data_IF_431557097674
#
_entry.id   IF_431557097674
#
_cell.length_a   1.000
_cell.length_b   1.000
_cell.length_c   1.000
_cell.angle_alpha   90.00
_cell.angle_beta   90.00
_cell.angle_gamma   90.00
#
_symmetry.space_group_name_H-M   'P 1'
#
loop_
_entity.id
_entity.type
_entity.pdbx_description
1 polymer ?
#
# COMPACT_ATOMS: atom_id res chain seq x y z
N UNK A 1 -25.09 -0.86 10.00
CA UNK A 1 -24.57 -1.79 9.25
C UNK A 1 -22.91 -1.12 9.03
N UNK A 2 -22.39 -2.61 9.63
CA UNK A 2 -20.91 -2.36 9.12
C UNK A 2 -20.52 -1.85 7.75
N UNK A 3 -19.07 -1.25 7.26
CA UNK A 3 -19.01 -0.84 5.77
C UNK A 3 -18.18 -1.91 4.85
N UNK A 4 -18.36 -3.60 5.50
CA UNK A 4 -17.75 -4.44 5.46
C UNK A 4 -19.51 -4.92 4.20
N UNK A 5 -20.61 -4.90 4.74
CA UNK A 5 -21.94 -4.72 3.97
C UNK A 5 -22.20 -4.23 3.41
N UNK A 6 -21.37 -3.39 3.07
CA UNK A 6 -21.48 -2.56 1.91
C UNK A 6 -21.30 -2.80 0.68
N UNK A 7 -21.82 -2.86 -0.80
CA UNK A 7 -21.48 -3.26 -2.36
C UNK A 7 -20.41 -2.31 -2.43
N UNK A 8 -19.23 -2.68 -3.74
CA UNK A 8 -18.29 -1.99 -3.99
C UNK A 8 -19.07 -0.55 -4.92
N UNK A 9 -20.24 -1.21 -5.54
CA UNK A 9 -20.84 0.44 -6.03
C UNK A 9 -21.20 1.07 -4.72
N UNK A 10 -21.73 0.97 -3.61
CA UNK A 10 -21.69 1.96 -2.63
C UNK A 10 -20.66 2.21 -2.35
N UNK A 11 -19.71 1.85 -1.97
CA UNK A 11 -18.62 2.80 -1.39
C UNK A 11 -18.28 3.40 -2.61
N UNK A 12 -17.82 3.36 -3.68
CA UNK A 12 -17.91 4.47 -5.01
C UNK A 12 -18.78 5.35 -5.24
N UNK A 13 -20.07 5.10 -4.73
CA UNK A 13 -21.11 6.60 -4.46
C UNK A 13 -20.87 7.07 -3.10
N UNK A 14 -20.12 6.63 -1.99
CA UNK A 14 -19.74 7.54 -0.84
C UNK A 14 -18.61 8.09 -1.54
N UNK A 15 -17.65 7.57 -2.13
CA UNK A 15 -16.02 8.43 -2.72
C UNK A 15 -16.34 9.73 -3.42
N UNK A 16 -17.39 9.01 -4.72
CA UNK A 16 -17.67 10.23 -5.42
C UNK A 16 -18.28 11.92 -4.18
N UNK A 17 -19.27 10.88 -3.67
CA UNK A 17 -20.11 12.55 -3.13
C UNK A 17 -18.70 13.22 -2.24
N UNK A 18 -18.18 12.47 -1.12
CA UNK A 18 -17.07 12.90 -0.54
C UNK A 18 -15.94 13.89 -1.79
N UNK A 19 -15.82 13.42 -3.14
CA UNK A 19 -15.21 14.27 -3.83
C UNK A 19 -15.76 16.06 -4.18
N UNK A 20 -17.27 15.52 -4.75
CA UNK A 20 -18.23 16.32 -4.76
C UNK A 20 -18.06 18.01 -3.88
N UNK A 21 -18.38 17.23 -2.56
CA UNK A 21 -18.82 18.06 -1.13
C UNK A 21 -17.14 18.58 -0.85
N UNK A 22 -16.07 18.08 -1.43
CA UNK A 22 -14.43 18.84 -1.21
C UNK A 22 -14.63 18.10 0.58
N UNK A 23 -15.35 17.01 0.99
CA UNK A 23 -15.41 17.14 2.49
C UNK A 23 -14.71 15.61 2.62
N UNK A 24 -14.28 15.18 3.62
CA UNK A 24 -13.49 13.96 4.31
C UNK A 24 -14.36 13.43 5.30
N UNK A 25 -15.02 13.95 5.21
CA UNK A 25 -16.14 13.65 7.36
C UNK A 25 -17.28 14.07 7.18
N UNK A 26 -18.20 13.62 7.59
CA UNK A 26 -19.81 14.01 8.26
C UNK A 26 -20.64 12.74 7.38
N UNK A 27 -20.39 11.81 6.70
CA UNK A 27 -21.30 10.85 6.45
C UNK A 27 -20.92 9.99 7.72
N UNK A 28 -21.52 8.76 7.76
CA UNK A 28 -21.77 7.30 8.54
C UNK A 28 -20.02 7.01 8.66
N UNK A 29 -19.79 6.83 6.94
CA UNK A 29 -17.98 6.89 7.40
C UNK A 29 -17.57 7.92 7.24
N UNK A 30 -16.10 7.92 7.44
CA UNK A 30 -14.98 9.05 6.60
C UNK A 30 -14.66 8.40 5.39
N UNK A 31 -13.93 9.55 4.93
CA UNK A 31 -13.69 8.89 3.23
C UNK A 31 -12.38 8.15 3.01
N UNK A 32 -11.46 8.23 3.93
CA UNK A 32 -10.48 7.59 4.38
C UNK A 32 -10.79 5.77 4.63
N UNK A 33 -11.94 5.76 5.88
CA UNK A 33 -12.70 4.33 5.92
C UNK A 33 -13.31 3.66 4.74
N UNK A 34 -13.60 4.91 3.61
CA UNK A 34 -14.17 4.22 2.20
C UNK A 34 -12.98 3.41 1.50
N UNK A 35 -12.26 4.25 1.61
CA UNK A 35 -10.57 4.09 0.69
C UNK A 35 -10.25 2.87 1.05
N UNK A 36 -10.22 2.39 2.68
CA UNK A 36 -9.14 1.63 3.32
C UNK A 36 -10.23 0.19 2.50
N UNK A 37 -11.20 0.40 2.99
CA UNK A 37 -12.33 -0.65 2.81
C UNK A 37 -12.12 -1.15 1.20
N UNK A 38 -12.18 -0.05 0.38
CA UNK A 38 -12.20 -0.36 -1.42
C UNK A 38 -10.66 -0.94 -1.46
N UNK A 39 -9.72 -0.60 -0.72
CA UNK A 39 -8.50 -1.38 -1.16
C UNK A 39 -8.08 -2.97 -0.11
N UNK A 40 -8.96 -3.52 0.40
CA UNK A 40 -8.97 -4.76 1.26
C UNK A 40 -9.75 -5.70 0.00
N UNK A 41 -10.53 -5.19 -0.47
CA UNK A 41 -11.53 -5.66 -1.42
C UNK A 41 -11.14 -6.03 -2.90
N UNK A 42 -9.62 -5.37 -3.18
CA UNK A 42 -9.35 -5.49 -4.56
C UNK A 42 -9.31 -6.62 -4.89
N UNK A 43 -9.36 -7.22 -5.78
CA UNK A 43 -9.08 -8.87 -6.51
C UNK A 43 -7.26 -8.88 -6.93
N UNK A 44 -6.97 -9.39 -6.12
CA UNK A 44 -5.84 -10.17 -6.22
C UNK A 44 -5.24 -11.28 -6.12
N UNK A 45 -4.39 -12.22 -6.63
CA UNK A 45 -4.44 -13.58 -6.88
C UNK A 45 -3.08 -13.98 -5.79
N UNK A 46 -2.26 -12.72 -4.89
CA UNK A 46 -1.33 -12.82 -3.74
C UNK A 46 -2.36 -12.58 -2.48
N UNK A 47 -1.86 -13.58 -1.27
CA UNK A 47 -2.35 -13.02 0.20
C UNK A 47 -1.92 -11.36 0.56
N UNK A 48 -2.49 -10.65 1.42
CA UNK A 48 -1.95 -9.43 2.20
C UNK A 48 -1.17 -9.57 2.76
N UNK A 49 -1.06 -10.14 3.51
CA UNK A 49 0.17 -10.77 4.76
C UNK A 49 1.33 -11.23 4.14
N UNK A 50 1.09 -12.64 3.13
CA UNK A 50 2.16 -13.29 1.94
C UNK A 50 2.89 -12.41 1.30
N UNK A 51 2.05 -11.09 0.68
CA UNK A 51 2.50 -9.82 0.07
C UNK A 51 3.31 -8.85 1.34
N UNK A 52 3.09 -8.61 2.36
CA UNK A 52 4.23 -7.80 2.98
C UNK A 52 4.87 -8.90 3.64
N UNK A 53 5.01 -10.24 3.94
CA UNK A 53 6.26 -10.76 4.42
C UNK A 53 7.04 -11.04 3.38
N UNK A 54 6.27 -11.15 2.26
CA UNK A 54 7.60 -11.00 1.00
C UNK A 54 8.66 -10.10 0.84
N UNK A 55 7.60 -8.68 0.85
CA UNK A 55 8.30 -7.58 0.99
C UNK A 55 9.56 -7.29 1.68
N UNK A 56 9.05 -7.61 3.10
CA UNK A 56 10.44 -7.43 4.09
C UNK A 56 11.52 -8.09 3.66
N UNK A 57 11.17 -9.68 2.98
CA UNK A 57 11.99 -10.65 2.91
C UNK A 57 13.02 -10.18 2.12
N UNK A 58 12.63 -9.75 0.96
CA UNK A 58 13.28 -9.10 -0.30
C UNK A 58 13.96 -7.80 -0.10
N UNK A 59 13.47 -7.22 0.80
CA UNK A 59 14.45 -5.94 1.14
C UNK A 59 15.50 -6.28 2.36
N UNK A 60 14.97 -7.44 3.48
CA UNK A 60 16.04 -8.02 4.16
C UNK A 60 17.36 -8.46 3.59
N UNK A 61 16.83 -9.14 2.08
CA UNK A 61 18.17 -9.98 1.36
C UNK A 61 18.97 -8.88 0.90
N UNK A 62 18.28 -7.46 0.41
CA UNK A 62 18.76 -6.35 -0.30
C UNK A 62 20.02 -6.18 0.05
N UNK A 63 21.19 -5.59 -0.53
CA UNK A 63 22.25 -4.57 0.66
C UNK A 63 21.59 -3.10 0.59
N UNK A 64 20.82 -2.33 0.08
CA UNK A 64 20.36 -1.09 0.22
C UNK A 64 18.80 -1.29 0.69
N UNK A 65 18.45 -2.74 1.34
CA UNK A 65 17.23 -2.80 2.27
C UNK A 65 15.65 -2.21 1.59
N UNK A 66 15.83 -2.20 0.26
CA UNK A 66 15.02 -1.88 -0.54
C UNK A 66 14.94 -3.34 -1.84
N UNK A 67 13.17 -3.43 -2.05
CA UNK A 67 12.61 -4.14 -3.24
C UNK A 67 12.35 -3.69 -4.47
N UNK A 68 12.02 -4.11 -5.19
CA UNK A 68 11.70 -3.36 -6.80
C UNK A 68 10.26 -4.86 -7.50
N UNK A 69 9.50 -4.06 -7.95
CA UNK A 69 8.12 -4.69 -8.68
C UNK A 69 8.68 -6.13 -9.36
N UNK A 70 9.89 -5.74 -9.58
CA UNK A 70 10.16 -7.15 -10.40
C UNK A 70 10.73 -8.24 -9.99
N UNK A 71 11.03 -7.93 -8.63
CA UNK A 71 12.00 -8.65 -7.63
C UNK A 71 10.09 -9.43 -7.23
N UNK A 72 9.50 -8.92 -6.48
CA UNK A 72 8.31 -8.86 -5.95
C UNK A 72 7.34 -9.95 -6.87
N UNK A 73 7.42 -9.77 -8.10
CA UNK A 73 6.65 -10.53 -9.61
C UNK A 73 7.62 -11.74 -9.55
N UNK A 74 8.76 -11.81 -9.24
CA UNK A 74 9.50 -12.68 -9.32
C UNK A 74 9.05 -14.13 -8.70
N UNK A 75 9.35 -13.22 -7.24
CA UNK A 75 9.16 -14.11 -6.04
C UNK A 75 7.91 -14.95 -5.92
N UNK A 76 6.77 -14.24 -6.45
CA UNK A 76 5.23 -14.93 -6.54
C UNK A 76 5.51 -15.59 -7.83
N UNK A 77 5.39 -15.61 -8.99
CA UNK A 77 5.90 -15.71 -10.14
C UNK A 77 7.08 -15.81 -11.17
N UNK A 78 7.99 -16.87 -10.42
CA UNK A 78 9.42 -17.12 -10.78
C UNK A 78 8.98 -17.71 -12.46
N UNK A 79 7.97 -18.62 -12.97
CA UNK A 79 7.83 -18.83 -14.02
C UNK A 79 7.42 -18.18 -15.34
N UNK A 80 6.56 -16.93 -14.82
CA UNK A 80 6.04 -16.06 -15.58
C UNK A 80 6.81 -14.48 -15.68
N UNK A 81 7.15 -14.50 -16.86
CA UNK A 81 7.99 -12.94 -17.47
C UNK A 81 7.14 -12.07 -16.82
N UNK A 82 7.59 -10.25 -16.44
CA UNK A 82 7.12 -9.37 -16.54
C UNK A 82 6.26 -9.07 -17.86
N UNK A 83 5.01 -8.81 -17.76
CA UNK A 83 3.97 -8.58 -18.99
C UNK A 83 3.75 -6.93 -18.94
N UNK A 84 4.13 -6.32 -18.77
CA UNK A 84 4.87 -4.67 -18.44
C UNK A 84 2.96 -4.23 -17.99
N UNK A 85 1.85 -3.53 -18.03
CA UNK A 85 1.04 -3.13 -17.29
C UNK A 85 0.38 -3.79 -16.69
N UNK A 86 0.27 -4.80 -17.16
CA UNK A 86 -0.62 -6.00 -16.55
C UNK A 86 0.08 -6.80 -15.38
N UNK A 87 1.14 -7.17 -15.55
CA UNK A 87 1.95 -7.28 -14.12
C UNK A 87 1.77 -6.43 -13.45
N UNK A 88 2.40 -4.81 -14.11
CA UNK A 88 2.32 -4.01 -12.98
C UNK A 88 0.67 -3.67 -12.40
N UNK A 89 -0.35 -3.55 -13.00
CA UNK A 89 -1.60 -3.15 -12.31
C UNK A 89 -1.72 -4.41 -11.19
N UNK A 90 -1.42 -5.70 -11.37
CA UNK A 90 -1.52 -6.51 -10.25
C UNK A 90 -0.55 -6.06 -9.23
N UNK A 91 0.56 -6.17 -9.56
CA UNK A 91 1.57 -5.27 -8.37
C UNK A 91 1.02 -4.26 -7.46
N UNK A 92 0.51 -2.95 -8.47
CA UNK A 92 -0.07 -1.99 -7.43
C UNK A 92 -1.14 -2.67 -6.45
N UNK A 93 -2.03 -3.06 -6.94
CA UNK A 93 -3.45 -3.76 -6.53
C UNK A 93 -2.54 -4.28 -4.94
N UNK A 94 -1.83 -5.13 -5.29
CA UNK A 94 -0.76 -5.95 -4.06
C UNK A 94 -0.50 -4.65 -2.96
N UNK A 95 -0.19 -4.23 -3.27
CA UNK A 95 0.73 -3.25 -2.57
C UNK A 95 -0.69 -2.09 -1.79
N UNK A 96 -1.36 -1.66 -3.18
CA UNK A 96 -2.86 -1.05 -1.92
C UNK A 96 -3.33 -1.73 -0.98
N UNK A 97 -3.34 -3.15 -1.08
CA UNK A 97 -4.04 -3.99 -0.09
C UNK A 97 -2.74 -4.24 1.16
N UNK A 98 -1.60 -3.74 0.75
CA UNK A 98 -0.71 -4.01 1.72
C UNK A 98 -0.89 -2.93 3.10
N UNK A 99 -0.70 -1.79 2.20
CA UNK A 99 -1.02 -0.51 2.43
C UNK A 99 -2.37 0.05 4.06
N UNK A 100 -3.28 -1.04 3.29
CA UNK A 100 -4.67 -1.15 3.81
C UNK A 100 -4.51 -1.52 5.06
N UNK A 101 -3.64 -3.11 5.04
CA UNK A 101 -3.20 -3.82 6.10
C UNK A 101 -1.97 -3.03 7.34
N UNK A 102 -1.08 -2.61 6.52
CA UNK A 102 -0.26 -1.84 7.30
C UNK A 102 -0.94 -0.70 8.44
N UNK A 103 -1.99 -0.37 7.95
CA UNK A 103 -2.84 1.01 8.54
C UNK A 103 -3.72 0.41 9.38
N UNK A 104 -4.44 -0.80 9.12
CA UNK A 104 -5.17 -1.58 10.21
C UNK A 104 -4.75 -2.11 11.09
N UNK A 105 -3.16 -2.37 11.09
CA UNK A 105 -2.35 -2.95 12.18
C UNK A 105 -1.06 -1.95 12.44
N UNK A 106 -1.67 -0.79 12.40
CA UNK A 106 -0.42 0.32 12.84
C UNK A 106 0.93 0.31 12.44
N UNK A 107 1.03 -0.49 11.38
CA UNK A 107 2.08 -0.92 10.98
C UNK A 107 3.07 0.39 10.29
N UNK A 108 4.58 0.48 10.11
CA UNK A 108 5.20 1.52 8.68
C UNK A 108 4.60 1.16 7.46
N UNK A 109 4.41 1.73 6.49
CA UNK A 109 4.20 2.01 5.51
C UNK A 109 4.81 1.25 4.23
N UNK A 110 4.90 -0.50 4.80
CA UNK A 110 6.09 -1.29 4.41
C UNK A 110 6.40 -0.78 2.51
N UNK A 111 5.13 -0.56 1.94
CA UNK A 111 5.16 0.18 0.22
C UNK A 111 6.33 1.19 0.43
N UNK A 112 6.89 1.81 0.97
CA UNK A 112 8.36 2.57 0.84
C UNK A 112 9.64 1.85 0.37
N UNK A 113 9.32 0.30 0.64
CA UNK A 113 10.78 -0.34 0.32
C UNK A 113 10.36 -0.44 -1.12
N UNK A 114 9.53 -0.37 -1.52
CA UNK A 114 8.78 -1.15 -3.21
C UNK A 114 9.25 0.13 -3.87
N UNK A 115 10.55 -0.09 -4.88
CA UNK A 115 11.31 1.02 -5.96
C UNK A 115 10.93 0.31 -6.76
N UNK A 116 11.16 0.89 -8.16
CA UNK A 116 11.29 0.78 -9.73
C UNK A 116 12.83 0.21 -9.59
N UNK A 117 12.61 -0.65 -10.44
CA UNK A 117 14.48 -1.32 -11.15
C UNK A 117 15.16 -0.39 -11.33
N UNK A 118 15.31 0.54 -11.44
CA UNK A 118 16.51 1.32 -12.74
C UNK A 118 16.66 2.50 -11.61
N UNK A 119 16.44 2.85 -10.71
CA UNK A 119 16.66 4.23 -9.76
C UNK A 119 17.47 3.83 -8.41
N UNK A 120 16.82 2.65 -7.92
CA UNK A 120 17.50 1.95 -6.39
C UNK A 120 17.34 3.10 -5.15
N UNK A 121 16.23 4.21 -5.74
CA UNK A 121 15.69 5.28 -4.84
C UNK A 121 14.32 5.73 -5.36
N UNK A 122 13.33 5.86 -4.51
CA UNK A 122 12.07 6.58 -4.30
C UNK A 122 12.32 7.87 -5.49
N UNK A 123 11.96 7.85 -6.93
CA UNK A 123 11.82 9.43 -7.15
C UNK A 123 11.30 10.50 -6.61
N UNK A 124 11.52 11.61 -6.81
CA UNK A 124 10.31 12.54 -6.13
C UNK A 124 9.06 12.34 -6.63
N UNK A 125 8.50 12.06 -7.49
CA UNK A 125 7.20 11.78 -7.89
C UNK A 125 6.61 10.85 -6.87
N UNK A 126 7.59 9.66 -6.99
CA UNK A 126 7.09 8.39 -5.87
C UNK A 126 6.88 8.82 -4.56
N UNK A 127 8.10 9.66 -3.86
CA UNK A 127 7.27 10.09 -2.59
C UNK A 127 6.47 10.98 -2.19
N UNK A 128 6.30 12.30 -3.22
CA UNK A 128 4.63 12.67 -3.17
C UNK A 128 3.80 12.05 -3.41
N UNK A 129 4.03 10.51 -4.32
CA UNK A 129 2.61 10.12 -4.32
C UNK A 129 2.23 9.02 -3.71
N UNK A 130 3.18 8.54 -2.51
CA UNK A 130 3.04 7.84 -1.56
C UNK A 130 2.64 8.41 -0.47
N UNK A 131 3.10 9.64 -0.21
CA UNK A 131 2.71 10.92 1.21
C UNK A 131 1.47 10.96 0.73
N UNK A 132 0.80 11.79 -0.44
CA UNK A 132 -0.62 12.12 -0.75
C UNK A 132 -1.25 11.26 -0.99
N UNK A 133 -1.08 9.59 -1.18
CA UNK A 133 -1.58 8.32 -0.86
C UNK A 133 -1.87 8.23 0.86
N UNK A 134 -1.23 8.15 1.86
CA UNK A 134 -1.26 7.78 2.84
C UNK A 134 -1.90 8.69 3.66
N UNK A 135 -1.92 10.08 3.25
CA UNK A 135 -2.92 11.34 3.67
C UNK A 135 -4.34 10.98 3.29
N UNK A 136 -4.35 10.33 2.00
CA UNK A 136 -5.74 10.08 1.30
C UNK A 136 -6.20 8.91 2.36
N UNK A 137 -5.81 7.87 3.34
CA UNK A 137 -6.14 6.83 3.91
C UNK A 137 -6.12 7.46 5.21
N UNK A 138 -5.90 8.64 5.67
CA UNK A 138 -5.78 9.20 7.16
C UNK A 138 -5.09 8.84 7.99
N UNK A 139 -3.70 8.50 6.97
CA UNK A 139 -2.47 9.06 8.08
C UNK A 139 -1.90 9.87 8.90
N UNK A 140 -1.59 9.97 9.62
CA UNK A 140 -0.42 11.56 10.22
C UNK A 140 0.66 11.33 9.28
N UNK A 141 1.33 12.18 8.65
CA UNK A 141 2.37 12.49 7.30
C UNK A 141 2.97 13.37 8.26
N UNK A 142 1.93 14.16 8.78
CA UNK A 142 3.04 15.23 9.24
C UNK A 142 3.15 16.31 7.51
N UNK A 143 3.93 17.27 8.09
CA UNK A 143 3.91 18.40 6.81
C UNK A 143 4.86 18.04 5.06
N UNK A 144 6.30 17.41 5.54
CA UNK A 144 7.48 17.35 4.97
C UNK A 144 7.36 15.60 4.21
N UNK A 145 7.37 15.49 3.31
CA UNK A 145 6.93 14.18 2.73
C UNK A 145 8.23 13.47 2.52
N UNK A 146 9.47 14.25 2.85
CA UNK A 146 10.80 13.38 3.13
C UNK A 146 10.88 12.80 4.32
N UNK A 147 10.99 13.41 5.45
CA UNK A 147 10.67 13.17 7.06
C UNK A 147 10.09 11.62 6.99
N UNK A 148 8.26 12.21 6.31
CA UNK A 148 7.30 11.06 6.15
C UNK A 148 8.11 9.43 5.90
N UNK A 149 8.81 9.34 4.16
CA UNK A 149 9.17 8.66 3.97
C UNK A 149 10.29 8.35 4.62
N UNK A 150 11.32 8.17 5.16
CA UNK A 150 11.94 8.39 5.75
C UNK A 150 11.86 7.50 6.90
N UNK A 151 10.87 7.99 7.75
CA UNK A 151 10.40 7.35 8.74
C UNK A 151 9.61 6.10 8.99
N UNK A 152 9.18 5.89 7.80
CA UNK A 152 7.58 4.91 7.39
C UNK A 152 9.12 3.80 6.77
N UNK A 153 10.37 4.49 6.19
CA UNK A 153 11.53 3.46 5.21
C UNK A 153 11.87 2.75 6.58
N UNK A 154 12.51 3.70 7.54
CA UNK A 154 13.08 2.87 8.84
C UNK A 154 12.36 2.34 9.77
N UNK A 155 10.99 2.48 9.86
CA UNK A 155 10.41 2.06 10.71
C UNK A 155 9.83 0.41 9.76
N UNK A 156 9.63 0.28 9.16
CA UNK A 156 9.54 -0.81 7.66
C UNK A 156 10.80 -1.79 7.85
N UNK A 157 11.87 -1.01 7.89
CA UNK A 157 13.04 -2.07 8.03
C UNK A 157 13.76 -2.91 9.25
N UNK A 158 12.85 -1.97 10.14
CA UNK A 158 13.03 -2.82 11.72
C UNK A 158 11.76 -4.15 11.76
N UNK A 159 11.18 -4.04 10.80
CA UNK A 159 9.84 -5.18 10.39
C UNK A 159 10.43 -6.57 10.47
N UNK A 160 10.19 -7.66 11.08
CA UNK A 160 10.00 -8.96 10.80
C UNK A 160 9.04 -9.67 10.41
N UNK A 161 9.12 -11.08 9.84
CA UNK A 161 7.57 -11.53 8.61
C UNK A 161 7.30 -12.60 9.99
N UNK A 162 8.06 -12.51 10.90
CA UNK A 162 7.32 -13.35 11.96
C UNK A 162 6.40 -12.77 12.71
N UNK A 163 6.70 -11.36 13.44
CA UNK A 163 6.10 -10.28 13.79
C UNK A 163 5.19 -9.88 13.15
N UNK A 164 4.74 -10.14 12.20
CA UNK A 164 3.56 -9.70 11.37
C UNK A 164 1.91 -10.42 11.53
N UNK A 165 1.72 -9.50 12.66
CA UNK A 165 -0.06 -9.73 12.24
C UNK A 165 -0.74 -10.79 11.54
N UNK A 166 -1.76 -11.42 11.80
CA UNK A 166 -3.26 -12.18 11.05
C UNK A 166 -3.83 -11.16 9.82
N UNK A 167 -3.98 -11.96 8.93
CA UNK A 167 -4.68 -10.81 7.76
C UNK A 167 -5.89 -11.12 7.76
#
# INVERSE_FOLDING_TARGET
MPIGDLSNEQLNNLENNYLKAKKTEGAIYSLSEVRIEKLRRMPNPFGVRESTAKIIELAQASPDGLTTYGELWNAFRPNDPWKGNASGRIMSQALGRVAAYCIDNKLPIITTLVVRSNSKKLAAEAIDHIFEFAQGLGVDTGSDPNAFIAEQTEGARKLTKENLPPA
#
